data_IF_201814949124
#
_entry.id   IF_201814949124
#
_cell.length_a   1.000
_cell.length_b   1.000
_cell.length_c   1.000
_cell.angle_alpha   90.00
_cell.angle_beta   90.00
_cell.angle_gamma   90.00
#
_symmetry.space_group_name_H-M   'P 1'
#
loop_
_entity.id
_entity.type
_entity.pdbx_description
1 polymer ?
#
# COMPACT_ATOMS: atom_id res chain seq x y z
N UNK A 1 46.04 -61.47 -12.76
CA UNK A 1 46.53 -59.34 -12.62
C UNK A 1 45.16 -58.70 -12.60
N UNK A 2 44.21 -58.38 -12.49
CA UNK A 2 42.98 -57.60 -12.55
C UNK A 2 42.26 -57.30 -11.66
N UNK A 3 43.26 -56.82 -10.11
CA UNK A 3 42.07 -56.37 -8.87
C UNK A 3 42.65 -54.94 -9.28
N UNK A 4 43.72 -54.50 -9.45
CA UNK A 4 44.14 -52.59 -9.47
C UNK A 4 43.43 -52.00 -10.71
N UNK A 5 43.07 -52.53 -11.72
CA UNK A 5 42.44 -51.46 -12.54
C UNK A 5 40.94 -51.04 -12.24
N UNK A 6 40.21 -52.46 -11.68
CA UNK A 6 38.67 -51.49 -11.00
C UNK A 6 38.96 -50.79 -9.71
N UNK A 7 39.89 -50.64 -9.20
CA UNK A 7 39.90 -49.54 -7.88
C UNK A 7 40.20 -48.18 -8.19
N UNK A 8 41.10 -48.25 -9.49
CA UNK A 8 41.67 -46.85 -10.17
C UNK A 8 40.30 -46.14 -11.21
N UNK A 9 39.65 -47.11 -11.85
CA UNK A 9 38.14 -47.05 -12.52
C UNK A 9 37.42 -46.32 -11.73
N UNK A 10 37.24 -47.09 -10.64
CA UNK A 10 36.45 -46.17 -9.63
C UNK A 10 36.64 -44.88 -8.80
N UNK A 11 37.88 -44.76 -8.71
CA UNK A 11 38.29 -43.49 -8.07
C UNK A 11 37.85 -42.17 -9.39
N UNK A 12 38.63 -42.35 -10.55
CA UNK A 12 38.56 -41.85 -12.05
C UNK A 12 36.78 -41.15 -11.79
N UNK A 13 36.37 -42.44 -11.84
CA UNK A 13 34.70 -42.08 -12.16
C UNK A 13 34.24 -41.13 -10.92
N UNK A 14 34.42 -41.14 -9.60
CA UNK A 14 34.41 -40.56 -8.51
C UNK A 14 35.18 -38.81 -8.81
N UNK A 15 35.95 -38.84 -8.81
CA UNK A 15 36.84 -37.44 -9.31
C UNK A 15 36.32 -36.81 -10.46
N UNK A 16 35.81 -37.65 -11.86
CA UNK A 16 34.90 -36.87 -12.89
C UNK A 16 33.70 -36.49 -12.15
N UNK A 17 32.95 -37.41 -11.24
CA UNK A 17 31.64 -37.28 -10.74
C UNK A 17 31.54 -35.64 -9.68
N UNK A 18 32.36 -35.47 -8.96
CA UNK A 18 33.43 -34.33 -8.09
C UNK A 18 33.44 -33.36 -8.80
N UNK A 19 34.24 -32.92 -9.74
CA UNK A 19 34.65 -32.09 -10.88
C UNK A 19 33.39 -31.90 -11.79
N UNK A 20 32.31 -32.69 -11.44
CA UNK A 20 31.09 -31.99 -12.31
C UNK A 20 29.83 -31.34 -11.73
N UNK A 21 30.21 -31.89 -10.29
CA UNK A 21 29.74 -31.18 -9.31
C UNK A 21 29.49 -29.99 -9.02
N UNK A 22 31.28 -29.73 -9.31
CA UNK A 22 31.41 -28.02 -8.76
C UNK A 22 31.62 -27.24 -10.07
N UNK A 23 31.20 -27.80 -11.14
CA UNK A 23 30.54 -26.78 -12.48
C UNK A 23 29.57 -26.58 -12.67
N UNK A 24 28.68 -27.40 -11.89
CA UNK A 24 27.00 -27.20 -11.88
C UNK A 24 26.54 -26.74 -10.72
N UNK A 25 27.81 -25.47 -10.06
CA UNK A 25 27.30 -24.38 -8.93
C UNK A 25 25.98 -23.81 -9.43
N UNK A 26 24.98 -23.44 -8.74
CA UNK A 26 23.78 -22.29 -9.51
C UNK A 26 24.50 -20.78 -9.30
N UNK A 27 24.43 -20.06 -9.89
CA UNK A 27 25.11 -18.65 -10.28
C UNK A 27 23.57 -18.22 -9.10
N UNK A 28 24.07 -17.05 -7.73
CA UNK A 28 23.27 -16.35 -7.03
C UNK A 28 22.54 -15.25 -8.22
N UNK A 29 21.60 -15.56 -8.29
CA UNK A 29 20.86 -14.51 -9.37
C UNK A 29 20.25 -13.52 -8.17
N UNK A 30 20.56 -12.17 -8.68
CA UNK A 30 20.49 -10.94 -7.55
C UNK A 30 19.25 -10.49 -8.51
N UNK A 31 18.06 -10.70 -7.85
CA UNK A 31 16.62 -9.70 -8.63
C UNK A 31 17.27 -8.15 -8.46
N UNK A 32 17.27 -8.05 -9.59
CA UNK A 32 17.20 -5.88 -9.73
C UNK A 32 15.68 -4.95 -9.44
N UNK A 33 15.35 -4.85 -8.36
CA UNK A 33 14.70 -4.39 -8.06
C UNK A 33 14.74 -2.62 -8.97
N UNK A 34 13.64 -2.54 -9.79
CA UNK A 34 13.70 -1.20 -10.81
C UNK A 34 12.82 -0.59 -10.09
N UNK A 35 13.10 0.89 -9.45
CA UNK A 35 11.90 1.72 -8.94
C UNK A 35 12.26 3.11 -10.09
N UNK A 36 11.19 3.01 -11.06
CA UNK A 36 11.12 3.98 -11.84
C UNK A 36 10.61 5.13 -11.03
N UNK A 37 11.13 6.40 -11.01
CA UNK A 37 11.09 7.52 -9.85
C UNK A 37 10.72 8.82 -11.57
N UNK A 38 10.90 8.63 -12.49
CA UNK A 38 11.14 9.45 -13.62
C UNK A 38 9.45 9.23 -13.92
N UNK A 39 8.38 8.25 -13.94
CA UNK A 39 7.34 8.25 -13.87
C UNK A 39 6.93 9.30 -13.30
N UNK A 40 5.35 10.28 -14.11
CA UNK A 40 4.94 11.33 -13.36
C UNK A 40 3.97 10.54 -12.38
N UNK A 41 4.71 11.53 -10.86
CA UNK A 41 3.86 10.96 -9.47
C UNK A 41 2.50 10.85 -9.66
N UNK A 42 1.94 9.46 -9.66
CA UNK A 42 0.43 9.43 -9.78
C UNK A 42 -0.28 10.03 -9.06
N UNK A 43 -0.86 11.24 -9.46
CA UNK A 43 -1.85 12.43 -9.04
C UNK A 43 -2.28 11.65 -7.85
N UNK A 44 -2.26 12.18 -6.76
CA UNK A 44 -3.24 11.97 -5.27
C UNK A 44 -4.84 11.78 -5.70
N UNK A 45 -5.38 10.87 -5.00
CA UNK A 45 -6.60 11.09 -5.11
C UNK A 45 -7.33 12.01 -4.03
N UNK A 46 -7.77 13.02 -4.66
CA UNK A 46 -8.31 14.01 -3.62
C UNK A 46 -9.99 12.91 -3.15
N UNK A 47 -9.74 13.65 -1.54
CA UNK A 47 -10.16 13.28 -0.77
C UNK A 47 -11.61 13.93 0.55
N UNK A 48 -12.12 14.10 0.91
CA UNK A 48 -12.80 14.95 1.93
C UNK A 48 -13.36 13.98 2.91
N UNK A 49 -12.85 14.43 4.05
CA UNK A 49 -12.76 13.88 5.39
C UNK A 49 -13.65 14.53 6.60
N UNK A 50 -15.51 14.65 6.66
CA UNK A 50 -15.50 15.57 7.52
C UNK A 50 -15.86 14.84 8.81
N UNK A 51 -15.90 16.11 9.91
CA UNK A 51 -15.86 15.49 11.21
C UNK A 51 -16.39 14.36 12.13
N UNK A 52 -16.87 13.53 12.89
CA UNK A 52 -17.70 12.78 12.78
C UNK A 52 -18.89 13.07 14.08
N UNK A 53 -19.68 12.85 13.75
CA UNK A 53 -21.14 13.07 14.62
C UNK A 53 -21.44 12.00 15.58
N UNK A 54 -21.74 11.89 16.60
CA UNK A 54 -22.34 11.37 17.59
C UNK A 54 -23.69 11.33 17.36
N UNK A 55 -24.28 10.08 17.25
CA UNK A 55 -25.87 9.71 16.96
C UNK A 55 -26.36 10.06 18.35
N UNK A 56 -26.04 10.30 19.32
CA UNK A 56 -27.15 11.00 20.77
C UNK A 56 -27.24 12.51 21.11
N UNK A 57 -26.29 13.17 19.75
CA UNK A 57 -26.15 14.63 19.50
C UNK A 57 -25.96 15.52 20.59
N UNK A 58 -25.15 14.86 21.33
CA UNK A 58 -24.19 15.19 22.70
C UNK A 58 -23.15 16.56 22.32
N UNK A 59 -23.14 17.41 22.31
CA UNK A 59 -22.31 18.07 22.07
C UNK A 59 -20.69 18.13 22.76
N UNK A 60 -21.03 17.82 23.87
CA UNK A 60 -19.86 17.44 24.84
C UNK A 60 -18.50 16.62 23.85
N UNK A 61 -19.15 15.81 22.79
CA UNK A 61 -18.48 14.74 21.96
C UNK A 61 -17.69 15.59 21.10
N UNK A 62 -17.84 16.80 20.45
CA UNK A 62 -17.60 17.28 18.86
C UNK A 62 -16.03 17.17 19.24
N UNK A 63 -15.20 17.30 20.32
CA UNK A 63 -13.73 17.19 20.07
C UNK A 63 -13.31 15.76 19.65
N UNK A 64 -14.12 14.80 20.46
CA UNK A 64 -13.48 13.06 19.88
C UNK A 64 -13.90 13.34 18.11
N UNK A 65 -14.91 13.69 17.87
CA UNK A 65 -15.04 13.22 16.33
C UNK A 65 -14.36 14.16 15.64
N UNK A 66 -13.57 15.13 15.72
CA UNK A 66 -12.73 15.90 15.26
C UNK A 66 -11.44 15.16 14.97
N UNK A 67 -10.91 14.57 16.21
CA UNK A 67 -9.66 14.09 16.81
C UNK A 67 -9.76 12.69 15.79
N UNK A 68 -11.14 11.58 15.55
CA UNK A 68 -11.29 10.95 14.85
C UNK A 68 -11.20 11.39 13.17
N UNK A 69 -11.44 12.21 12.89
CA UNK A 69 -11.32 12.72 11.55
C UNK A 69 -9.99 12.76 10.98
N UNK A 70 -9.19 13.72 12.23
CA UNK A 70 -7.66 14.04 12.52
C UNK A 70 -6.79 12.77 12.16
N UNK A 71 -7.07 11.67 12.79
CA UNK A 71 -5.93 10.44 12.65
C UNK A 71 -6.27 10.00 11.51
N UNK A 72 -7.58 9.56 10.96
CA UNK A 72 -8.19 9.17 9.59
C UNK A 72 -7.41 10.04 8.68
N UNK A 73 -7.63 11.52 8.53
CA UNK A 73 -6.75 12.26 7.39
C UNK A 73 -5.38 11.86 7.96
N UNK A 74 -4.32 12.10 8.76
CA UNK A 74 -3.01 11.91 9.24
C UNK A 74 -2.82 10.40 8.18
N UNK A 75 -3.37 8.94 8.59
CA UNK A 75 -2.90 8.09 8.27
C UNK A 75 -2.89 7.97 6.96
N UNK A 76 -4.10 8.59 6.11
CA UNK A 76 -4.27 8.54 5.12
C UNK A 76 -3.76 9.24 3.85
N UNK A 77 -3.21 10.30 4.58
CA UNK A 77 -1.80 11.41 3.80
C UNK A 77 -0.25 10.88 3.94
N UNK A 78 -0.08 9.98 4.70
CA UNK A 78 0.95 9.16 5.42
C UNK A 78 0.98 7.92 4.30
N UNK A 79 -0.35 7.57 3.76
CA UNK A 79 -0.04 6.41 2.38
C UNK A 79 0.36 7.48 1.19
N UNK A 80 0.70 8.50 1.20
CA UNK A 80 1.03 8.94 -0.27
C UNK A 80 0.29 8.65 -1.33
N UNK A 81 -1.07 7.80 -1.05
CA UNK A 81 -2.13 8.04 -2.40
C UNK A 81 -2.90 8.97 -2.42
N UNK A 82 -3.76 9.65 -1.39
CA UNK A 82 -4.27 10.73 -1.02
C UNK A 82 -4.25 11.90 -0.67
N UNK A 83 -4.91 13.12 -1.11
CA UNK A 83 -4.60 14.50 -0.75
C UNK A 83 -6.23 14.79 -0.26
N UNK A 84 -5.94 15.08 1.08
CA UNK A 84 -7.09 15.43 1.92
C UNK A 84 -7.45 16.75 1.58
N UNK A 85 -9.12 16.89 1.24
CA UNK A 85 -9.38 18.61 0.80
C UNK A 85 -9.44 19.17 1.85
N UNK A 86 -10.12 20.38 2.49
CA UNK A 86 -10.19 21.25 3.65
C UNK A 86 -11.09 21.32 4.14
N UNK A 87 -11.45 21.12 4.91
CA UNK A 87 -12.78 21.42 6.03
C UNK A 87 -13.23 22.58 5.31
N UNK A 88 -12.83 23.42 5.09
CA UNK A 88 -12.99 25.10 4.92
C UNK A 88 -13.87 25.24 3.83
N UNK A 89 -13.53 23.90 2.80
CA UNK A 89 -14.13 24.24 1.02
C UNK A 89 -15.79 23.28 0.97
N UNK A 90 -15.54 22.65 2.51
CA UNK A 90 -17.48 22.23 2.44
C UNK A 90 -18.05 22.74 2.39
N UNK A 91 -19.13 22.66 1.63
CA UNK A 91 -20.32 23.61 1.04
C UNK A 91 -21.12 22.82 2.08
N UNK A 92 -21.18 21.90 2.64
CA UNK A 92 -22.28 21.68 4.20
C UNK A 92 -21.41 21.63 5.23
N UNK A 93 -22.45 21.54 6.46
CA UNK A 93 -21.70 21.51 7.50
C UNK A 93 -22.15 20.15 8.23
N UNK A 94 -21.16 20.05 8.47
CA UNK A 94 -20.58 18.40 8.70
C UNK A 94 -21.39 17.67 10.14
N UNK A 95 -21.59 18.75 10.86
CA UNK A 95 -22.91 18.46 12.18
C UNK A 95 -24.37 18.33 11.98
N UNK A 96 -24.29 19.03 10.48
CA UNK A 96 -25.90 19.05 10.37
C UNK A 96 -25.85 17.79 8.79
N UNK A 97 -25.17 17.54 8.40
CA UNK A 97 -25.12 16.43 7.52
C UNK A 97 -26.14 15.20 7.65
N UNK A 98 -27.17 15.10 6.89
CA UNK A 98 -27.28 13.41 7.29
C UNK A 98 -26.40 12.43 7.28
N UNK A 99 -26.78 11.41 8.00
CA UNK A 99 -26.19 10.25 7.80
C UNK A 99 -26.59 9.34 6.50
N UNK A 100 -27.71 9.26 6.56
CA UNK A 100 -28.42 8.73 5.09
C UNK A 100 -28.38 9.12 3.99
N UNK A 101 -28.11 8.47 3.15
CA UNK A 101 -27.16 8.35 1.80
C UNK A 101 -28.49 9.59 1.13
N UNK A 102 -30.02 8.97 1.26
CA UNK A 102 -30.54 10.41 0.56
C UNK A 102 -30.38 11.54 1.05
N UNK A 103 -29.40 11.57 2.18
CA UNK A 103 -29.76 13.26 3.04
C UNK A 103 -28.26 14.08 2.26
N UNK A 104 -27.19 12.63 2.29
CA UNK A 104 -25.81 13.21 2.00
C UNK A 104 -25.94 13.49 0.42
N UNK A 105 -25.81 15.10 -0.36
CA UNK A 105 -25.84 15.60 -1.74
C UNK A 105 -24.36 15.15 -2.47
N UNK A 106 -24.15 14.19 -2.51
CA UNK A 106 -22.77 13.73 -3.51
C UNK A 106 -22.50 14.93 -4.15
N UNK A 107 -23.90 15.39 -5.25
CA UNK A 107 -23.48 16.81 -6.44
C UNK A 107 -22.59 17.50 -5.58
N UNK A 108 -22.59 18.05 -5.02
CA UNK A 108 -21.37 19.02 -3.75
C UNK A 108 -20.50 18.28 -3.89
N UNK A 109 -20.11 17.29 -3.31
CA UNK A 109 -19.28 16.40 -3.05
C UNK A 109 -18.21 16.59 -4.15
N UNK A 110 -19.23 15.76 -5.74
CA UNK A 110 -18.17 16.08 -6.78
C UNK A 110 -17.56 17.05 -7.42
N UNK A 111 -18.19 18.01 -6.75
CA UNK A 111 -17.90 19.62 -7.50
C UNK A 111 -16.97 20.09 -6.76
N UNK A 112 -16.24 19.71 -5.34
CA UNK A 112 -15.03 19.45 -4.67
C UNK A 112 -13.66 18.72 -5.73
N UNK A 113 -14.29 17.52 -6.40
CA UNK A 113 -13.34 16.75 -6.80
C UNK A 113 -13.04 15.50 -5.86
N UNK A 114 -14.11 15.07 -5.05
CA UNK A 114 -14.08 13.94 -4.22
C UNK A 114 -14.74 13.24 -4.89
N UNK A 115 -13.23 12.19 -5.97
CA UNK A 115 -13.68 11.43 -6.93
C UNK A 115 -14.72 9.58 -6.65
N UNK A 116 -14.63 9.39 -5.17
CA UNK A 116 -14.65 8.35 -4.02
C UNK A 116 -16.06 8.75 -3.56
N UNK A 117 -17.39 8.48 -3.60
CA UNK A 117 -18.20 8.75 -3.22
C UNK A 117 -18.86 7.70 -2.32
#
# INVERSE_FOLDING_TARGET
MNCGYFLNVRTCLFCLLVSLLVIFQPTPTQSRIYIDINSPLQQKIPIAIPSFRHESGEAANKPMGKELAEVLSNGLDFSGLFSILDPAVFLQDPEKMGVEKDEIKFPEWRFLGADLL
#
